data_IF_294235486160
#
_entry.id   IF_294235486160
#
_cell.length_a   1.000
_cell.length_b   1.000
_cell.length_c   1.000
_cell.angle_alpha   90.00
_cell.angle_beta   90.00
_cell.angle_gamma   90.00
#
_symmetry.space_group_name_H-M   'P 1'
#
loop_
_entity.id
_entity.type
_entity.pdbx_description
1 polymer ?
#
# COMPACT_ATOMS: atom_id res chain seq x y z
N UNK A 1 -13.65 18.02 -0.49
CA UNK A 1 -13.12 17.20 -1.56
C UNK A 1 -12.42 16.19 -1.40
N UNK A 2 -12.68 15.13 -1.96
CA UNK A 2 -12.21 13.34 -1.64
C UNK A 2 -11.24 12.85 -3.03
N UNK A 3 -11.49 13.91 -4.12
CA UNK A 3 -11.36 13.41 -5.85
C UNK A 3 -10.16 13.66 -5.78
N UNK A 4 -9.10 14.19 -4.72
CA UNK A 4 -7.57 13.65 -5.33
C UNK A 4 -6.87 12.39 -4.89
N UNK A 5 -7.89 11.47 -4.10
CA UNK A 5 -7.46 10.48 -4.14
C UNK A 5 -7.49 9.64 -5.24
N UNK A 6 -8.41 9.58 -5.97
CA UNK A 6 -8.91 8.19 -7.41
C UNK A 6 -7.34 8.40 -8.06
N UNK A 7 -6.74 9.57 -8.44
CA UNK A 7 -5.03 9.40 -9.23
C UNK A 7 -4.37 8.79 -8.94
N UNK A 8 -3.95 8.98 -7.47
CA UNK A 8 -3.36 8.56 -6.56
C UNK A 8 -3.46 6.75 -6.48
N UNK A 9 -4.21 6.26 -6.21
CA UNK A 9 -5.10 4.99 -6.23
C UNK A 9 -5.19 4.33 -7.92
N UNK A 10 -5.50 4.93 -8.54
CA UNK A 10 -5.14 4.13 -10.25
C UNK A 10 -3.85 4.12 -10.68
N UNK A 11 -2.76 5.04 -9.85
CA UNK A 11 -1.61 5.17 -9.86
C UNK A 11 -0.85 4.09 -9.36
N UNK A 12 -1.09 3.79 -7.87
CA UNK A 12 -0.53 2.91 -6.91
C UNK A 12 -1.32 1.49 -7.83
N UNK A 13 -2.25 1.31 -8.57
CA UNK A 13 -2.84 0.14 -8.83
C UNK A 13 -1.93 -1.07 -9.72
N UNK A 14 -1.78 0.44 -11.12
CA UNK A 14 -0.48 0.08 -11.77
C UNK A 14 0.27 -0.49 -11.47
N UNK A 15 1.43 0.49 -10.61
CA UNK A 15 2.31 -0.02 -10.57
C UNK A 15 2.78 -1.16 -9.03
N UNK A 16 1.51 -1.53 -8.16
CA UNK A 16 1.32 -3.02 -7.64
C UNK A 16 1.20 -4.17 -8.84
N UNK A 17 0.24 -3.94 -10.11
CA UNK A 17 0.24 -5.40 -10.64
C UNK A 17 1.83 -5.37 -11.39
N UNK A 18 2.88 -4.05 -11.95
CA UNK A 18 4.13 -4.14 -12.25
C UNK A 18 5.08 -4.75 -11.85
N UNK A 19 4.62 -4.49 -10.02
CA UNK A 19 5.58 -4.83 -8.98
C UNK A 19 5.46 -6.48 -9.00
N UNK A 20 4.12 -7.10 -9.15
CA UNK A 20 3.84 -8.68 -8.98
C UNK A 20 4.13 -8.95 -10.06
N UNK A 21 4.05 -8.72 -11.38
CA UNK A 21 4.79 -9.18 -12.63
C UNK A 21 6.12 -9.75 -13.07
N UNK A 22 7.10 -8.48 -12.13
CA UNK A 22 8.56 -8.17 -12.67
C UNK A 22 8.74 -9.24 -11.32
N UNK A 23 7.84 -9.70 -10.32
CA UNK A 23 8.88 -9.84 -9.49
C UNK A 23 7.94 -11.58 -8.61
N UNK A 24 7.79 -12.34 -10.05
CA UNK A 24 6.89 -13.82 -10.03
C UNK A 24 7.60 -14.62 -8.77
N UNK A 25 8.77 -14.75 -8.60
CA UNK A 25 9.31 -15.88 -7.95
C UNK A 25 10.20 -14.86 -6.95
N UNK A 26 10.02 -13.62 -6.39
CA UNK A 26 10.04 -12.92 -5.19
C UNK A 26 10.52 -13.66 -4.16
N UNK A 27 11.46 -13.98 -3.03
CA UNK A 27 11.50 -14.57 -1.44
C UNK A 27 11.87 -13.57 -1.07
N UNK A 28 12.01 -14.18 0.70
CA UNK A 28 12.98 -13.89 1.79
C UNK A 28 12.36 -12.18 1.78
N UNK A 29 12.91 -11.17 2.09
CA UNK A 29 12.71 -10.11 2.47
C UNK A 29 12.06 -8.91 1.44
N UNK A 30 12.36 -9.31 -0.04
CA UNK A 30 11.30 -8.83 -1.23
C UNK A 30 10.05 -9.27 -1.33
N UNK A 31 9.52 -10.53 -1.02
CA UNK A 31 8.47 -11.31 -0.70
C UNK A 31 7.57 -10.15 0.34
N UNK A 32 8.11 -10.63 1.55
CA UNK A 32 7.45 -9.03 2.49
C UNK A 32 7.11 -8.17 2.37
N UNK A 33 8.03 -7.07 1.59
CA UNK A 33 7.90 -5.94 1.02
C UNK A 33 7.07 -5.85 -0.30
N UNK A 34 6.75 -7.07 -0.78
CA UNK A 34 5.70 -6.85 -2.10
C UNK A 34 4.46 -7.16 -1.93
N UNK A 35 4.38 -7.89 0.01
CA UNK A 35 3.28 -8.33 0.70
C UNK A 35 2.32 -6.77 1.07
N UNK A 36 3.71 -6.44 1.62
CA UNK A 36 3.26 -4.94 2.91
C UNK A 36 3.09 -4.39 1.95
N UNK A 37 3.42 -3.44 0.44
CA UNK A 37 2.82 -2.84 -0.75
C UNK A 37 1.45 -3.40 -0.63
N UNK A 38 1.19 -4.07 -1.12
CA UNK A 38 -0.32 -4.84 -1.60
C UNK A 38 -1.19 -4.55 -0.50
N UNK A 39 -0.63 -4.51 0.93
CA UNK A 39 -2.12 -4.11 2.11
C UNK A 39 -2.12 -2.88 1.67
N UNK A 40 -0.84 -1.70 1.70
CA UNK A 40 -0.77 -0.60 2.03
C UNK A 40 -1.88 0.05 0.41
N UNK A 41 -1.53 -0.82 -0.27
CA UNK A 41 -2.76 -0.51 -1.56
C UNK A 41 -4.25 -0.68 -1.49
N UNK A 42 -4.32 -1.71 -0.39
CA UNK A 42 -6.06 -1.80 0.17
C UNK A 42 -6.19 -1.30 1.04
N UNK A 43 -5.60 -0.48 2.24
CA UNK A 43 -5.63 0.50 3.18
C UNK A 43 -6.13 2.12 2.56
N UNK A 44 -5.27 2.10 1.47
CA UNK A 44 -5.72 3.37 0.66
C UNK A 44 -6.68 3.35 0.01
N UNK A 45 -7.38 2.28 -0.75
CA UNK A 45 -8.54 1.52 -1.36
C UNK A 45 -9.62 1.81 -0.17
N UNK A 46 -9.99 1.57 1.03
CA UNK A 46 -10.47 1.31 1.86
C UNK A 46 -11.64 2.74 1.90
N UNK A 47 -12.88 1.87 1.46
CA UNK A 47 -13.83 3.00 1.06
C UNK A 47 -14.18 3.97 2.46
N UNK A 48 -14.44 3.01 3.37
CA UNK A 48 -14.16 3.69 4.84
C UNK A 48 -14.01 4.90 5.03
N UNK A 49 -12.61 5.30 4.26
CA UNK A 49 -12.42 6.56 4.46
C UNK A 49 -12.89 7.46 3.65
N UNK A 50 -13.90 7.43 2.41
CA UNK A 50 -14.20 7.96 1.78
C UNK A 50 -15.26 8.44 2.34
N UNK A 51 -16.05 7.69 3.31
CA UNK A 51 -17.77 7.36 3.97
C UNK A 51 -17.28 8.57 4.97
N UNK A 52 -15.89 8.33 5.54
CA UNK A 52 -16.06 8.79 7.00
C UNK A 52 -15.68 10.33 6.51
N UNK A 53 -14.89 10.97 5.35
CA UNK A 53 -14.89 12.07 4.49
C UNK A 53 -16.27 12.72 4.59
N UNK A 54 -17.02 11.90 3.93
CA UNK A 54 -18.58 12.68 3.40
C UNK A 54 -19.45 12.91 4.84
N UNK A 55 -18.90 11.82 5.85
CA UNK A 55 -19.82 12.42 7.02
C UNK A 55 -19.43 13.67 8.22
N UNK A 56 -18.33 14.14 7.71
CA UNK A 56 -17.71 15.24 8.15
C UNK A 56 -17.30 15.57 9.79
N UNK A 57 -17.61 13.81 10.35
CA UNK A 57 -16.68 13.97 11.57
C UNK A 57 -15.73 13.06 11.31
N UNK A 58 -14.76 13.60 11.84
CA UNK A 58 -13.08 13.11 11.58
C UNK A 58 -12.60 13.33 10.11
N UNK A 59 -12.99 13.80 9.25
CA UNK A 59 -12.18 14.05 7.80
C UNK A 59 -10.50 14.26 7.64
N UNK A 60 -10.63 15.21 8.82
CA UNK A 60 -9.44 15.23 8.79
C UNK A 60 -8.37 14.17 9.36
N UNK A 61 -8.68 12.75 10.21
CA UNK A 61 -8.19 11.78 10.56
C UNK A 61 -8.32 10.72 9.21
N UNK A 62 -9.69 10.52 8.31
CA UNK A 62 -9.13 10.19 6.95
C UNK A 62 -8.81 10.37 5.94
N UNK A 63 -8.08 11.76 5.95
CA UNK A 63 -7.36 12.51 4.88
C UNK A 63 -5.84 11.69 5.63
N UNK A 64 -5.33 12.21 7.08
CA UNK A 64 -4.20 12.10 7.09
C UNK A 64 -4.09 10.23 6.92
N UNK A 65 -4.58 9.20 7.00
CA UNK A 65 -4.14 8.24 6.68
C UNK A 65 -4.29 7.68 5.70
N UNK A 66 -5.24 8.35 4.62
CA UNK A 66 -4.76 8.11 3.20
C UNK A 66 -3.74 8.52 2.71
N UNK A 67 -3.19 9.65 3.04
CA UNK A 67 -2.16 10.00 2.63
C UNK A 67 -0.72 9.04 3.16
N UNK A 68 -0.88 8.58 4.47
CA UNK A 68 0.40 7.40 5.40
C UNK A 68 0.40 6.95 4.50
N UNK A 69 -0.89 6.05 3.73
CA UNK A 69 -1.00 5.00 3.11
C UNK A 69 -0.05 4.85 1.77
N UNK A 70 -0.52 5.91 0.95
CA UNK A 70 -0.45 6.30 -0.41
C UNK A 70 1.53 6.23 0.23
N UNK A 71 2.07 6.80 0.85
CA UNK A 71 3.39 7.54 1.53
C UNK A 71 4.27 5.65 1.59
N UNK A 72 3.69 5.50 2.11
CA UNK A 72 4.23 3.89 2.65
C UNK A 72 4.14 3.03 1.28
N UNK A 73 3.23 3.29 0.54
CA UNK A 73 3.40 1.78 -0.56
C UNK A 73 4.91 2.92 -1.61
N UNK A 74 4.26 4.23 -2.08
CA UNK A 74 5.22 5.34 -3.07
C UNK A 74 7.10 4.66 -2.21
N UNK A 75 7.00 4.65 -0.97
CA UNK A 75 8.47 3.98 -0.32
C UNK A 75 8.76 2.37 -0.14
N UNK A 76 7.58 1.48 -0.21
CA UNK A 76 8.04 0.44 -0.23
C UNK A 76 8.60 0.22 -1.68
N UNK A 77 7.45 0.47 -3.01
CA UNK A 77 7.48 0.55 -4.15
C UNK A 77 9.17 1.35 -4.69
N UNK A 78 9.34 2.26 -4.41
CA UNK A 78 10.94 2.60 -5.08
C UNK A 78 12.25 1.89 -4.29
N UNK A 79 11.95 1.62 -2.26
CA UNK A 79 12.99 0.51 -2.09
C UNK A 79 12.90 -0.92 -2.58
N UNK A 80 11.85 -1.30 -3.25
CA UNK A 80 11.82 -2.68 -4.49
C UNK A 80 12.43 -2.13 -5.31
N UNK A 81 11.73 -1.44 -6.23
CA UNK A 81 12.77 -1.59 -7.07
C UNK A 81 14.20 -0.68 -7.35
N UNK A 82 14.64 -0.06 -6.05
CA UNK A 82 16.05 -0.14 -6.00
C UNK A 82 16.90 -0.92 -5.24
N UNK A 83 16.34 -1.67 -4.68
CA UNK A 83 16.84 -2.67 -3.89
C UNK A 83 17.42 -1.99 -2.53
N UNK A 84 16.82 -1.13 -1.83
CA UNK A 84 17.24 -0.84 -0.65
C UNK A 84 16.58 -0.83 0.33
N UNK A 85 15.70 -1.67 0.12
CA UNK A 85 14.44 -2.79 1.48
C UNK A 85 15.24 -2.59 2.52
N UNK A 86 14.68 -1.42 3.87
CA UNK A 86 15.44 -1.49 5.19
C UNK A 86 14.53 -2.20 5.92
N UNK A 87 15.18 -3.87 6.03
CA UNK A 87 14.18 -4.47 7.15
C UNK A 87 13.62 -3.91 8.66
N UNK A 88 14.32 -3.60 9.14
CA UNK A 88 13.96 -2.58 10.23
C UNK A 88 12.35 -1.55 10.17
N UNK A 89 12.52 -0.88 9.13
CA UNK A 89 11.08 -0.16 8.68
C UNK A 89 10.25 -0.62 8.04
N UNK A 90 10.86 -1.86 7.54
CA UNK A 90 9.56 -2.95 6.77
C UNK A 90 8.82 -3.40 8.16
N UNK A 91 9.65 -3.84 9.25
CA UNK A 91 9.19 -4.82 9.99
C UNK A 91 7.95 -3.63 10.68
N UNK A 92 8.62 -2.70 11.72
CA UNK A 92 7.56 -1.63 11.69
C UNK A 92 6.31 -1.21 10.79
N UNK A 93 6.71 -1.39 10.09
CA UNK A 93 5.49 -0.84 8.98
C UNK A 93 4.07 -2.06 8.98
N UNK A 94 4.91 -3.99 8.89
CA UNK A 94 3.51 -4.94 8.98
C UNK A 94 3.29 -4.81 10.30
N UNK A 95 4.00 -4.41 11.34
CA UNK A 95 3.77 -4.31 12.98
C UNK A 95 2.22 -3.39 12.97
N UNK A 96 2.40 -1.96 12.17
CA UNK A 96 1.55 -0.96 12.43
C UNK A 96 0.21 -1.52 11.17
N UNK A 97 0.54 -2.35 10.22
CA UNK A 97 -0.85 -2.50 9.09
C UNK A 97 -0.61 -3.65 8.57
N UNK A 98 -1.21 -4.88 9.96
CA UNK A 98 -1.16 -6.11 10.44
C UNK A 98 -2.41 -7.01 9.39
N UNK A 99 -3.06 -6.29 8.43
CA UNK A 99 -4.35 -6.67 7.87
C UNK A 99 -4.19 -7.58 7.11
N UNK A 100 -5.23 -8.85 6.85
CA UNK A 100 -4.67 -9.86 5.81
C UNK A 100 -3.14 -10.57 6.09
N UNK A 101 -2.97 -11.13 6.94
CA UNK A 101 -1.49 -11.52 7.33
C UNK A 101 -1.33 -13.05 6.29
N UNK A 102 -2.22 -13.53 5.49
CA UNK A 102 -1.78 -14.24 4.73
C UNK A 102 -2.09 -13.76 3.41
N UNK A 103 -2.10 -12.48 3.42
CA UNK A 103 -1.98 -11.58 1.85
C UNK A 103 -0.66 -12.49 1.08
N UNK A 104 -1.16 -12.70 -0.62
CA UNK A 104 -0.24 -13.00 -1.62
C UNK A 104 -0.37 -11.67 -2.62
N UNK A 105 1.12 -10.75 -2.51
CA UNK A 105 1.29 -10.01 -3.97
C UNK A 105 0.80 -10.40 -5.09
N UNK A 106 1.15 -11.45 -5.30
CA UNK A 106 0.91 -12.36 -6.89
C UNK A 106 -0.87 -12.44 -7.30
N UNK A 107 -1.13 -12.05 -6.10
CA UNK A 107 -2.86 -11.90 -6.66
C UNK A 107 -3.18 -10.54 -7.69
N UNK A 108 -1.97 -9.64 -7.73
CA UNK A 108 -2.39 -8.74 -8.39
C UNK A 108 -1.46 -8.89 -10.18
N UNK A 109 -0.89 -10.33 -10.34
CA UNK A 109 -0.21 -10.57 -11.06
C UNK A 109 -1.30 -11.67 -12.29
N UNK A 110 -2.14 -10.82 -12.89
CA UNK A 110 -2.51 -11.39 -13.75
C UNK A 110 -1.90 -12.44 -14.79
#
# INVERSE_FOLDING_TARGET
>A
SNDWIYPHLHKMTELMVDLARTNKKASGLRRRALNQAARELLLSQASDWAFIMKMKTTASYAVRRTREHIYNFTRLHESITGETINQEWLSSLEQRNSIFPSIDYRVYCP
#
